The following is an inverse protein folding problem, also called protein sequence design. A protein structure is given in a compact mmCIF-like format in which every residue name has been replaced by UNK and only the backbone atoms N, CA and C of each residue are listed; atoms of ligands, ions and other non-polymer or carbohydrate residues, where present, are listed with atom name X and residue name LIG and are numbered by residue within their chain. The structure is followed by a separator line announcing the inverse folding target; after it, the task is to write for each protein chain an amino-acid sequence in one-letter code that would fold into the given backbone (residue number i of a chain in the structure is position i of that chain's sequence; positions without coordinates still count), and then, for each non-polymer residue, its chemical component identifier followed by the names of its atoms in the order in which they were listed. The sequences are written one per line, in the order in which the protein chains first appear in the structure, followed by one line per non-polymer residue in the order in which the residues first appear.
data_IF_860722049043
#
_entry.id   IF_860722049043
#
_cell.length_a   1.000
_cell.length_b   1.000
_cell.length_c   1.000
_cell.angle_alpha   90.00
_cell.angle_beta   90.00
_cell.angle_gamma   90.00
#
_symmetry.space_group_name_H-M   'P 1'
#
loop_
_entity.id
_entity.type
_entity.pdbx_description
1 polymer ?
#
# COMPACT_ATOMS: atom_id res chain seq x y z
N UNK A 1 2.34 -9.79 19.84
CA UNK A 1 1.50 -10.42 18.51
C UNK A 1 1.83 -11.33 17.55
N UNK A 2 0.90 -11.98 16.69
CA UNK A 2 0.91 -13.37 15.97
C UNK A 2 0.36 -13.25 14.34
N UNK A 3 1.02 -13.39 13.96
CA UNK A 3 0.34 -13.34 12.19
C UNK A 3 0.51 -14.52 11.94
N UNK A 4 -0.66 -14.90 11.34
CA UNK A 4 -0.49 -16.16 10.36
C UNK A 4 -1.18 -15.76 9.41
N UNK A 5 -0.51 -16.59 8.07
CA UNK A 5 -0.84 -16.04 6.67
C UNK A 5 -1.78 -17.33 5.99
N UNK A 6 -2.60 -17.42 5.36
CA UNK A 6 -3.69 -18.17 3.97
C UNK A 6 -3.50 -17.75 3.01
N UNK A 7 -2.56 -18.97 2.36
CA UNK A 7 -2.90 -19.53 1.37
C UNK A 7 -3.49 -20.72 0.70
N UNK A 8 -4.65 -20.69 0.52
CA UNK A 8 -5.03 -21.97 -0.01
C UNK A 8 -4.80 -22.71 -1.28
N UNK A 9 -3.85 -21.44 -2.42
CA UNK A 9 -3.91 -21.86 -3.60
C UNK A 9 -2.32 -21.49 -3.31
N UNK A 10 -1.80 -21.81 -4.63
CA UNK A 10 -0.01 -21.26 -4.85
C UNK A 10 0.15 -20.17 -6.24
N UNK A 11 -0.70 -19.92 -6.66
CA UNK A 11 -0.85 -19.00 -8.01
C UNK A 11 -0.41 -17.39 -7.51
N UNK A 12 -1.02 -16.86 -6.06
CA UNK A 12 -0.40 -15.91 -5.55
C UNK A 12 0.67 -15.37 -5.31
N UNK A 13 1.77 -16.64 -5.01
CA UNK A 13 3.14 -16.32 -4.60
C UNK A 13 4.04 -15.45 -5.35
N UNK A 14 3.52 -15.04 -6.50
CA UNK A 14 4.66 -14.55 -7.11
C UNK A 14 4.19 -13.15 -7.03
N UNK A 15 3.05 -12.76 -6.80
CA UNK A 15 2.30 -11.47 -6.91
C UNK A 15 2.29 -10.41 -5.79
N UNK A 16 3.43 -11.26 -4.41
CA UNK A 16 3.79 -9.85 -3.31
C UNK A 16 2.32 -9.93 -2.57
N UNK A 17 1.15 -10.56 -2.31
CA UNK A 17 0.48 -10.42 -1.56
C UNK A 17 0.00 -11.83 -1.23
N UNK A 18 -0.46 -12.08 0.37
CA UNK A 18 -1.45 -13.69 0.73
C UNK A 18 -2.63 -13.21 1.05
N UNK A 19 -3.76 -14.56 0.83
CA UNK A 19 -4.67 -14.03 0.29
C UNK A 19 -5.65 -13.84 1.75
N UNK A 20 -5.34 -14.09 2.77
CA UNK A 20 -5.82 -13.62 4.07
C UNK A 20 -4.69 -13.64 5.28
N UNK A 21 -4.60 -12.98 6.14
CA UNK A 21 -3.30 -12.71 7.29
C UNK A 21 -4.73 -12.47 8.48
N UNK A 22 -3.86 -13.53 9.43
CA UNK A 22 -4.74 -13.21 10.69
C UNK A 22 -3.68 -12.80 11.66
N UNK A 23 -4.42 -11.86 12.67
CA UNK A 23 -3.13 -11.16 13.58
C UNK A 23 -4.22 -11.46 15.01
N UNK A 24 -3.16 -11.53 16.04
CA UNK A 24 -3.67 -11.92 17.39
C UNK A 24 -3.04 -11.24 18.34
N UNK A 25 -3.51 -10.86 19.23
CA UNK A 25 -2.77 -10.49 20.53
C UNK A 25 -2.12 -9.05 20.05
N UNK A 26 -2.87 -7.98 19.45
CA UNK A 26 -2.50 -7.00 18.90
C UNK A 26 -2.97 -5.69 20.01
N UNK A 27 -1.88 -5.02 20.52
CA UNK A 27 -1.98 -4.18 21.46
C UNK A 27 -2.76 -2.80 20.39
N UNK A 28 -2.68 -2.50 19.74
CA UNK A 28 -2.83 -1.13 18.36
C UNK A 28 -2.88 -1.36 17.57
N UNK A 29 -3.86 -0.50 16.56
CA UNK A 29 -4.33 -0.78 15.45
C UNK A 29 -3.92 1.21 14.93
N UNK A 30 -3.28 1.00 13.55
CA UNK A 30 -3.41 2.27 13.05
C UNK A 30 -3.88 2.19 11.54
N UNK A 31 -5.42 3.16 11.48
CA UNK A 31 -5.91 2.89 9.92
C UNK A 31 -5.44 4.27 9.23
N UNK A 32 -4.67 4.15 8.30
CA UNK A 32 -4.45 5.42 7.36
C UNK A 32 -5.39 5.36 6.03
N UNK A 33 -5.47 6.94 6.41
CA UNK A 33 -6.11 7.43 4.97
C UNK A 33 -5.43 7.09 3.74
N UNK A 34 -6.42 7.17 2.66
CA UNK A 34 -5.30 7.37 1.37
C UNK A 34 -4.28 7.96 1.28
N UNK A 35 -3.29 7.61 0.43
CA UNK A 35 -2.10 8.31 0.95
C UNK A 35 -1.62 8.47 -0.72
N UNK A 36 -1.17 10.14 -1.20
CA UNK A 36 -1.39 9.73 -2.73
C UNK A 36 -0.09 11.17 -3.07
N UNK A 37 0.06 11.06 -4.06
CA UNK A 37 1.11 11.96 -4.48
C UNK A 37 0.93 13.70 -4.15
N UNK A 38 0.61 13.88 -3.04
CA UNK A 38 0.39 15.20 -2.58
C UNK A 38 2.08 16.27 -1.72
N UNK A 39 2.16 16.71 -1.60
CA UNK A 39 3.62 17.48 -1.51
C UNK A 39 3.31 18.12 -0.18
N UNK A 40 4.34 18.54 0.60
CA UNK A 40 4.28 19.18 2.02
C UNK A 40 3.05 20.11 2.11
N UNK A 41 3.02 21.00 1.02
CA UNK A 41 2.08 21.96 0.94
C UNK A 41 0.82 21.78 0.59
N UNK A 42 0.43 20.56 0.67
CA UNK A 42 -1.12 19.87 0.42
C UNK A 42 -1.10 19.98 -1.35
N UNK A 43 0.14 20.27 -2.12
CA UNK A 43 -0.62 20.30 -3.75
C UNK A 43 -0.48 19.35 -4.37
N UNK A 44 -1.43 18.46 -5.15
CA UNK A 44 -1.52 17.37 -6.21
C UNK A 44 -0.41 17.32 -7.02
N UNK A 45 0.44 16.25 -7.01
CA UNK A 45 1.05 16.04 -8.87
C UNK A 45 0.20 16.21 -9.75
N UNK A 46 1.03 16.50 -10.95
CA UNK A 46 0.27 15.99 -12.55
C UNK A 46 1.56 15.40 -12.94
N UNK A 47 2.44 14.46 -12.33
CA UNK A 47 3.47 13.91 -12.88
C UNK A 47 3.04 12.21 -13.25
N UNK A 48 3.37 11.65 -13.94
CA UNK A 48 3.75 10.59 -14.07
C UNK A 48 3.32 9.79 -13.45
N UNK A 49 2.55 8.08 -13.68
CA UNK A 49 2.15 7.40 -12.80
C UNK A 49 3.60 6.85 -11.73
N UNK A 50 4.69 6.62 -12.43
CA UNK A 50 5.81 6.12 -11.96
C UNK A 50 6.09 6.96 -10.51
N UNK A 51 5.77 8.26 -11.17
CA UNK A 51 6.27 9.12 -10.14
C UNK A 51 5.54 9.34 -8.78
N UNK A 52 4.55 9.63 -9.52
CA UNK A 52 3.12 9.66 -8.01
C UNK A 52 3.33 8.49 -7.47
N UNK A 53 3.21 7.30 -8.05
CA UNK A 53 3.66 5.78 -7.05
C UNK A 53 4.73 6.27 -6.08
N UNK A 54 5.68 6.12 -6.93
CA UNK A 54 7.18 6.82 -5.85
C UNK A 54 6.62 7.77 -4.42
N UNK A 55 6.17 8.23 -4.69
CA UNK A 55 5.30 9.65 -3.70
C UNK A 55 4.51 9.52 -2.84
N UNK A 56 3.52 8.57 -3.04
CA UNK A 56 2.79 8.16 -2.73
C UNK A 56 3.44 7.05 -1.57
N UNK A 57 3.80 6.44 -1.73
CA UNK A 57 4.89 4.89 -1.15
C UNK A 57 5.50 5.89 -0.17
N UNK A 58 6.29 7.20 -0.32
CA UNK A 58 6.95 7.60 0.84
C UNK A 58 5.78 7.86 1.72
N UNK A 59 4.94 8.93 0.71
CA UNK A 59 3.82 9.24 2.30
C UNK A 59 3.37 8.65 3.32
N UNK A 60 3.09 7.36 2.47
CA UNK A 60 2.67 6.34 3.60
C UNK A 60 3.44 6.02 4.60
N UNK A 61 4.88 5.69 4.25
CA UNK A 61 6.28 5.29 4.64
C UNK A 61 6.45 6.58 6.54
N UNK A 62 5.93 7.93 5.80
CA UNK A 62 5.90 9.27 6.62
C UNK A 62 5.01 8.90 7.88
N UNK A 63 3.92 8.39 7.39
CA UNK A 63 2.52 8.28 8.17
C UNK A 63 2.85 7.58 8.84
N UNK A 64 3.26 6.00 8.74
CA UNK A 64 3.40 4.94 9.71
C UNK A 64 4.08 4.86 10.64
N UNK A 65 5.52 5.58 10.01
CA UNK A 65 6.55 5.67 11.17
C UNK A 65 6.58 6.99 11.97
N UNK A 66 5.59 7.91 11.96
CA UNK A 66 5.51 8.86 12.54
C UNK A 66 4.65 8.60 13.56
N UNK A 67 3.68 7.57 13.38
CA UNK A 67 3.01 7.29 14.36
C UNK A 67 3.66 6.08 15.33
N UNK A 68 4.73 5.74 15.06
CA UNK A 68 5.82 4.86 15.69
C UNK A 68 5.27 3.00 15.43
N UNK A 69 4.84 3.48 14.18
CA UNK A 69 4.72 1.84 13.69
C UNK A 69 5.61 1.32 12.80
N UNK A 70 5.71 0.48 12.36
CA UNK A 70 6.70 -0.10 11.10
C UNK A 70 5.88 -0.63 10.14
N UNK A 71 6.37 -0.63 9.00
CA UNK A 71 5.66 -1.17 7.80
C UNK A 71 6.04 -2.36 7.26
N UNK A 72 6.69 -3.20 7.98
CA UNK A 72 6.79 -4.34 8.00
C UNK A 72 5.20 -5.08 8.73
N UNK A 73 4.18 -4.24 9.59
CA UNK A 73 3.11 -4.48 10.11
C UNK A 73 1.92 -4.39 9.45
N UNK A 74 2.40 -3.82 7.82
CA UNK A 74 1.17 -3.30 7.23
C UNK A 74 0.69 -4.88 6.81
N UNK A 75 -1.02 -5.16 7.35
CA UNK A 75 -1.77 -6.47 7.04
C UNK A 75 -2.62 -6.38 6.40
N UNK A 76 -2.96 -4.82 5.33
CA UNK A 76 -4.23 -4.58 4.86
C UNK A 76 -3.44 -3.77 3.59
N UNK A 77 -3.49 -3.61 2.61
CA UNK A 77 -3.35 -2.92 1.27
C UNK A 77 -4.05 -2.52 0.78
N UNK A 78 -4.69 -1.84 0.65
CA UNK A 78 -5.36 -1.36 -0.42
C UNK A 78 -4.86 0.16 -1.45
N UNK A 79 -4.87 -0.63 -3.11
CA UNK A 79 -4.81 0.04 -4.05
C UNK A 79 -5.30 0.76 -5.26
N UNK A 80 -5.72 1.88 -5.11
CA UNK A 80 -6.90 2.36 -5.98
C UNK A 80 -6.36 3.17 -7.40
N UNK A 81 -6.36 2.73 -8.15
CA UNK A 81 -5.87 3.66 -9.30
C UNK A 81 -6.85 3.97 -10.78
N UNK A 82 -6.59 5.20 -11.36
CA UNK A 82 -7.32 5.77 -12.43
C UNK A 82 -7.16 5.02 -13.48
N UNK A 83 -5.55 4.30 -13.70
CA UNK A 83 -5.23 3.50 -14.86
C UNK A 83 -4.62 1.95 -14.75
N UNK A 84 -5.43 0.84 -14.74
CA UNK A 84 -4.34 -0.19 -14.09
C UNK A 84 -3.55 -0.25 -15.50
N UNK A 85 -3.57 -0.05 -16.57
CA UNK A 85 -2.76 -0.07 -17.75
C UNK A 85 -1.57 0.61 -18.03
N UNK A 86 -1.78 1.95 -16.80
CA UNK A 86 0.12 3.06 -16.66
C UNK A 86 0.60 2.18 -15.57
N UNK A 87 -0.22 2.05 -14.49
CA UNK A 87 0.41 1.13 -13.35
C UNK A 87 1.05 0.01 -13.61
N UNK A 88 0.67 -1.15 -14.41
CA UNK A 88 1.42 -2.27 -14.57
C UNK A 88 2.78 -2.26 -14.84
N UNK A 89 3.16 -1.14 -15.61
CA UNK A 89 4.75 -1.52 -15.70
C UNK A 89 5.77 -0.74 -14.96
N UNK A 90 5.03 -0.27 -13.81
CA UNK A 90 5.92 0.02 -12.70
C UNK A 90 4.96 -0.43 -11.12
N UNK A 91 4.51 -1.83 -11.40
CA UNK A 91 4.06 -2.52 -10.31
C UNK A 91 5.03 -3.22 -9.39
N UNK A 92 6.15 -3.18 -10.22
CA UNK A 92 7.31 -4.26 -9.48
C UNK A 92 7.93 -2.87 -8.58
N UNK A 93 7.79 -1.71 -8.27
CA UNK A 93 8.03 -0.91 -7.46
C UNK A 93 7.25 -1.21 -6.35
N UNK A 94 6.29 -1.50 -6.38
CA UNK A 94 5.10 -2.03 -5.10
C UNK A 94 5.67 -3.32 -4.68
N UNK A 95 6.03 -4.35 -5.59
CA UNK A 95 6.57 -5.40 -5.05
C UNK A 95 8.15 -5.16 -4.35
N UNK A 96 9.00 -4.53 -4.43
CA UNK A 96 9.58 -4.33 -4.16
C UNK A 96 9.94 -3.76 -2.73
N UNK A 97 9.12 -2.49 -2.53
CA UNK A 97 8.86 -2.23 -1.17
C UNK A 97 7.88 -3.18 -0.28
N UNK A 98 7.40 -4.40 -0.49
CA UNK A 98 6.91 -4.59 -0.06
C UNK A 98 8.11 -6.35 0.25
N UNK A 99 8.57 -6.31 -0.59
CA UNK A 99 9.73 -7.27 -0.30
C UNK A 99 11.06 -6.70 0.86
N UNK A 100 11.21 -5.79 0.18
CA UNK A 100 12.33 -4.98 1.62
C UNK A 100 11.71 -4.55 2.97
N UNK A 101 10.99 -4.22 2.99
CA UNK A 101 9.88 -4.63 4.43
C UNK A 101 9.41 -5.91 5.34
N UNK A 102 9.26 -6.63 4.22
CA UNK A 102 9.34 -8.26 4.33
C UNK A 102 7.60 -8.16 4.81
N UNK A 103 6.62 -7.32 3.91
CA UNK A 103 5.41 -7.25 4.30
C UNK A 103 4.51 -8.73 4.32
N UNK A 104 3.38 -8.60 5.82
CA UNK A 104 2.66 -10.05 5.25
C UNK A 104 1.49 -9.89 5.24
N UNK A 105 1.27 -8.89 3.72
CA UNK A 105 -0.27 -8.22 3.77
C UNK A 105 -1.06 -8.65 2.92
N UNK A 106 -2.75 -8.82 3.34
CA UNK A 106 -3.95 -9.15 2.13
C UNK A 106 -4.19 -7.52 1.60
N UNK A 107 -4.09 -8.19 0.07
CA UNK A 107 -4.21 -6.65 -0.87
C UNK A 107 -5.65 -7.21 -1.91
N UNK A 108 -5.85 -5.29 -1.97
CA UNK A 108 -7.04 -5.55 -2.72
C UNK A 108 -6.70 -4.29 -3.78
N UNK A 109 -6.23 -4.61 -4.91
CA UNK A 109 -6.72 -3.32 -6.26
C UNK A 109 -7.66 -3.30 -6.89
N UNK A 110 -7.94 -1.79 -7.12
CA UNK A 110 -8.78 -1.73 -8.16
C UNK A 110 -8.78 -0.30 -8.85
N UNK A 111 -9.08 -0.61 -9.80
CA UNK A 111 -9.34 0.71 -10.81
C UNK A 111 -10.63 1.20 -10.54
N UNK A 112 -10.43 2.84 -10.30
CA UNK A 112 -11.44 3.91 -10.35
C UNK A 112 -11.62 4.76 -11.20
N UNK A 113 -12.46 5.64 -11.31
CA UNK A 113 -13.03 6.14 -12.54
C UNK A 113 -12.23 7.52 -11.92
N UNK A 114 -12.16 7.83 -11.03
CA UNK A 114 -10.88 9.49 -10.32
C UNK A 114 -10.45 9.08 -9.38
N UNK A 115 -9.73 10.17 -8.80
CA UNK A 115 -9.39 10.52 -7.86
C UNK A 115 -9.21 12.18 -7.72
N UNK A 116 -8.64 12.44 -6.15
CA UNK A 116 -8.50 14.06 -6.27
C UNK A 116 -7.35 14.66 -6.82
N UNK A 117 -8.24 15.64 -8.01
CA UNK A 117 -7.40 16.55 -9.00
C UNK A 117 -6.87 15.76 -9.83
N UNK A 118 -5.50 15.62 -9.94
CA UNK A 118 -5.11 15.06 -11.00
C UNK A 118 -4.33 13.38 -10.30
N UNK A 119 -4.44 13.41 -9.17
CA UNK A 119 -4.03 12.46 -9.22
C UNK A 119 -4.00 10.83 -9.34
N UNK A 120 -3.54 9.51 -9.77
CA UNK A 120 -3.75 8.73 -10.51
C UNK A 120 -3.55 7.47 -9.91
N UNK A 121 -2.79 7.57 -8.34
CA UNK A 121 -2.68 6.14 -7.59
C UNK A 121 -2.85 6.38 -5.82
N UNK A 122 -3.54 5.94 -5.50
CA UNK A 122 -3.79 5.94 -3.99
C UNK A 122 -4.08 4.75 -3.01
N UNK A 123 -3.02 5.10 -1.95
CA UNK A 123 -2.58 3.18 -1.14
C UNK A 123 -3.20 3.78 -0.16
N UNK A 124 -4.30 2.76 0.32
CA UNK A 124 -4.15 2.90 1.88
C UNK A 124 -3.88 1.53 2.56
N UNK A 125 -3.88 1.93 3.99
CA UNK A 125 -3.14 0.47 4.94
C UNK A 125 -4.03 0.28 6.31
N UNK A 126 -3.93 -0.67 6.71
CA UNK A 126 -3.94 -0.77 8.53
C UNK A 126 -2.96 -1.53 8.59
N UNK A 127 -2.44 -0.97 10.24
CA UNK A 127 -1.09 -1.40 10.14
C UNK A 127 -1.26 -1.61 12.04
N UNK A 128 -0.30 -2.60 12.45
CA UNK A 128 -0.54 -3.19 13.97
C UNK A 128 0.43 -3.44 14.47
N UNK A 129 -0.10 -3.60 15.97
CA UNK A 129 1.66 -3.48 16.82
C UNK A 129 1.43 -4.26 17.92
#
# INVERSE_FOLDING_TARGET
MEKRTINPWTWQKDRSYHQAVEVKNVESTLYVSGQTAIDDNGVSSDADMKSQLELAIKNLERVVTEAGYDCKNIVRLNIYTTSTEALWPHFNILQDWVAKHGMEQALTLLEVVSLFETLTVELEATVVK
#
